data_IF_763938536688
#
_entry.id   IF_763938536688
#
_cell.length_a   1.000
_cell.length_b   1.000
_cell.length_c   1.000
_cell.angle_alpha   90.00
_cell.angle_beta   90.00
_cell.angle_gamma   90.00
#
_symmetry.space_group_name_H-M   'P 1'
#
loop_
_entity.id
_entity.type
_entity.pdbx_description
1 polymer ?
#
# COMPACT_ATOMS: atom_id res chain seq x y z
N UNK A 1 3.57 -9.43 13.92
CA UNK A 1 3.09 -8.29 13.81
C UNK A 1 2.56 -7.74 12.49
N UNK A 2 1.31 -7.22 13.02
CA UNK A 2 0.87 -7.16 11.76
C UNK A 2 0.65 -5.97 10.60
N UNK A 3 0.28 -5.99 10.10
CA UNK A 3 -0.08 -4.37 8.43
C UNK A 3 -0.93 -4.40 8.17
N UNK A 4 -1.02 -2.96 8.19
CA UNK A 4 -2.56 -2.48 7.54
C UNK A 4 -2.18 -1.93 5.69
N UNK A 5 -3.13 -3.19 4.88
CA UNK A 5 -3.14 -2.38 3.58
C UNK A 5 -4.30 -1.80 3.09
N UNK A 6 -3.73 -0.47 2.07
CA UNK A 6 -5.51 0.56 1.78
C UNK A 6 -4.51 0.43 0.64
N UNK A 7 -6.06 0.94 -0.40
CA UNK A 7 -6.20 1.17 -1.91
C UNK A 7 -6.91 2.40 -1.72
N UNK A 8 -6.34 3.61 -2.54
CA UNK A 8 -6.50 4.90 -3.01
C UNK A 8 -7.18 4.98 -3.90
N UNK A 9 -8.08 5.52 -4.35
CA UNK A 9 -8.53 5.90 -5.55
C UNK A 9 -8.81 7.63 -5.79
N UNK A 10 -7.61 7.90 -6.58
CA UNK A 10 -7.53 9.55 -6.77
C UNK A 10 -7.97 9.69 -7.87
N UNK A 11 -9.10 10.61 -8.42
CA UNK A 11 -9.98 10.94 -9.50
C UNK A 11 -9.79 11.96 -10.21
N UNK A 12 -8.58 12.80 -9.44
CA UNK A 12 -8.43 13.85 -10.12
C UNK A 12 -9.30 15.18 -9.68
N UNK A 13 -9.84 15.23 -8.81
CA UNK A 13 -10.35 15.99 -8.61
C UNK A 13 -9.42 17.16 -7.15
N UNK A 14 -8.07 16.60 -6.83
CA UNK A 14 -7.41 17.33 -6.06
C UNK A 14 -6.26 17.80 -6.88
N UNK A 15 -5.66 18.92 -6.74
CA UNK A 15 -4.52 19.65 -7.28
C UNK A 15 -3.51 18.71 -6.96
N UNK A 16 -3.16 18.21 -8.12
CA UNK A 16 -1.72 16.94 -8.24
C UNK A 16 -1.99 15.45 -7.91
N UNK A 17 -3.36 15.37 -7.85
CA UNK A 17 -3.76 14.31 -7.68
C UNK A 17 -4.15 13.60 -8.68
N UNK A 18 -4.60 13.95 -9.69
CA UNK A 18 -5.10 13.83 -11.04
C UNK A 18 -4.99 12.37 -11.58
N UNK A 19 -3.25 12.61 -11.75
CA UNK A 19 -2.35 11.52 -12.67
C UNK A 19 -1.80 10.13 -11.78
N UNK A 20 -2.19 10.44 -10.34
CA UNK A 20 -1.65 9.18 -9.27
C UNK A 20 -2.67 8.12 -9.56
N UNK A 21 -4.21 8.52 -9.77
CA UNK A 21 -5.19 7.29 -10.28
C UNK A 21 -5.20 6.32 -8.73
N UNK A 22 -5.54 4.87 -9.42
CA UNK A 22 -5.74 4.15 -8.04
C UNK A 22 -3.96 4.15 -7.39
N UNK A 23 -4.00 3.50 -6.36
CA UNK A 23 -2.55 2.87 -5.58
C UNK A 23 -2.93 2.38 -4.49
N UNK A 24 -2.49 1.52 -4.55
CA UNK A 24 -2.20 0.80 -3.15
C UNK A 24 -1.14 1.14 -2.19
N UNK A 25 -1.31 1.15 -0.89
CA UNK A 25 -0.63 2.11 -0.17
C UNK A 25 -0.11 0.72 1.13
N UNK A 26 0.74 0.78 1.62
CA UNK A 26 0.76 -0.24 3.06
C UNK A 26 1.26 0.46 4.46
N UNK A 27 1.41 0.31 5.44
CA UNK A 27 1.97 0.85 6.60
C UNK A 27 2.26 -0.82 7.85
N UNK A 28 3.01 -0.32 8.83
CA UNK A 28 3.67 -1.58 9.31
C UNK A 28 2.69 -1.04 10.57
N UNK A 29 1.95 -2.29 11.48
CA UNK A 29 1.23 -2.16 12.55
C UNK A 29 2.42 -2.07 13.75
N UNK A 30 2.32 -1.19 14.68
CA UNK A 30 3.34 -0.96 15.78
C UNK A 30 3.13 -1.95 17.26
N UNK A 31 3.68 -2.49 17.71
CA UNK A 31 3.60 -2.95 19.09
C UNK A 31 2.41 -2.37 19.56
N UNK A 32 2.70 -1.11 20.34
CA UNK A 32 1.71 -0.60 21.13
C UNK A 32 0.87 0.25 20.30
N UNK A 33 0.40 -0.02 19.70
CA UNK A 33 -0.78 0.74 18.51
C UNK A 33 -0.35 1.30 17.78
N UNK A 34 -1.37 2.06 16.69
CA UNK A 34 -0.74 2.48 15.33
C UNK A 34 0.05 1.86 14.77
N UNK A 35 0.14 3.06 13.47
CA UNK A 35 0.80 2.20 12.43
C UNK A 35 1.88 3.36 11.90
N UNK A 36 3.05 2.88 10.99
CA UNK A 36 3.72 3.67 10.74
C UNK A 36 3.26 4.68 9.46
N UNK A 37 3.86 5.66 8.84
CA UNK A 37 3.69 6.51 8.08
C UNK A 37 3.17 5.20 6.60
N UNK A 38 2.13 5.48 5.77
CA UNK A 38 1.82 4.81 4.74
C UNK A 38 2.88 5.12 3.83
N UNK A 39 2.98 3.97 2.63
CA UNK A 39 4.38 3.56 1.79
C UNK A 39 3.43 2.75 0.53
N UNK A 40 3.94 3.39 -0.45
CA UNK A 40 3.73 2.54 -1.63
C UNK A 40 3.96 1.25 -1.50
N UNK A 41 2.98 0.20 -2.08
CA UNK A 41 2.93 -1.40 -2.05
C UNK A 41 3.90 -1.49 -3.84
N UNK A 42 4.75 -2.14 -4.19
CA UNK A 42 5.20 -2.25 -5.19
C UNK A 42 4.46 -2.95 -6.00
N UNK A 43 2.76 -2.53 -6.56
CA UNK A 43 2.64 -2.93 -7.59
C UNK A 43 1.25 -2.22 -8.30
N UNK A 44 1.13 -2.16 -9.27
CA UNK A 44 0.19 -1.31 -10.40
C UNK A 44 -0.94 -1.16 -9.76
N UNK A 45 -1.61 0.41 -9.76
CA UNK A 45 -3.07 0.44 -9.23
C UNK A 45 -4.30 0.21 -9.32
N UNK A 46 -4.45 -0.93 -10.63
CA UNK A 46 -5.64 -1.60 -10.64
C UNK A 46 -4.72 -3.13 -10.73
N UNK A 47 -4.02 -3.89 -9.76
CA UNK A 47 -3.41 -4.86 -9.67
C UNK A 47 -4.69 -5.73 -8.56
N UNK A 48 -4.69 -6.90 -9.36
CA UNK A 48 -5.53 -8.33 -9.51
C UNK A 48 -4.90 -8.67 -7.67
N UNK A 49 -6.29 -9.01 -7.15
CA UNK A 49 -5.31 -10.03 -5.61
C UNK A 49 -4.46 -11.38 -6.23
N UNK A 50 -4.31 -12.00 -7.23
CA UNK A 50 -2.72 -12.30 -6.38
C UNK A 50 -1.80 -11.50 -6.67
N UNK A 51 -1.62 -10.29 -7.44
CA UNK A 51 -0.61 -9.52 -7.12
C UNK A 51 -0.68 -8.54 -5.86
N UNK A 52 -1.75 -8.11 -5.23
CA UNK A 52 -1.75 -7.86 -4.09
C UNK A 52 -0.98 -8.52 -2.96
N UNK A 53 -1.48 -10.45 -3.06
CA UNK A 53 -1.47 -10.92 -2.39
C UNK A 53 0.30 -11.45 -2.49
N UNK A 54 1.70 -11.40 -3.79
CA UNK A 54 2.42 -11.69 -3.74
C UNK A 54 3.42 -10.54 -2.88
N UNK A 55 3.00 -9.34 -3.31
CA UNK A 55 4.00 -7.89 -2.94
C UNK A 55 3.73 -7.78 -1.50
N UNK A 56 2.54 -8.37 -0.84
CA UNK A 56 2.43 -8.57 0.28
C UNK A 56 3.18 -9.50 1.39
N UNK A 57 3.00 -10.70 0.74
CA UNK A 57 4.06 -11.66 0.89
C UNK A 57 5.32 -11.15 1.00
N UNK A 58 5.81 -10.58 0.23
CA UNK A 58 7.42 -10.12 -0.07
C UNK A 58 7.62 -9.13 1.32
N UNK A 59 6.57 -8.35 1.30
CA UNK A 59 6.88 -7.44 2.47
C UNK A 59 6.90 -7.70 3.79
N UNK A 60 5.84 -8.70 4.04
CA UNK A 60 5.75 -9.58 5.29
C UNK A 60 7.23 -10.02 5.57
N UNK A 61 8.12 -11.00 4.67
CA UNK A 61 9.10 -11.71 4.58
C UNK A 61 10.32 -10.95 4.77
N UNK A 62 10.46 -9.47 4.03
CA UNK A 62 11.87 -9.08 4.09
C UNK A 62 11.47 -7.88 4.91
N UNK A 63 10.38 -7.36 5.87
CA UNK A 63 9.84 -6.35 6.21
C UNK A 63 10.13 -4.61 5.94
N UNK A 64 10.65 -4.71 4.49
CA UNK A 64 10.88 -3.43 3.52
C UNK A 64 10.03 -3.83 1.96
N UNK A 65 9.14 -2.50 1.97
CA UNK A 65 9.40 -2.64 0.14
C UNK A 65 10.11 -2.51 -0.74
N UNK A 66 10.35 -3.58 -1.41
CA UNK A 66 11.51 -2.99 -2.71
C UNK A 66 10.93 -1.78 -3.56
#
# INVERSE_FOLDING_TARGET
AGLLLLWEWHPGREDGEADRGPVWLWAKKRRGGGTTEPAALPVDGYANPVQVAASTGELTATGAAV
#
